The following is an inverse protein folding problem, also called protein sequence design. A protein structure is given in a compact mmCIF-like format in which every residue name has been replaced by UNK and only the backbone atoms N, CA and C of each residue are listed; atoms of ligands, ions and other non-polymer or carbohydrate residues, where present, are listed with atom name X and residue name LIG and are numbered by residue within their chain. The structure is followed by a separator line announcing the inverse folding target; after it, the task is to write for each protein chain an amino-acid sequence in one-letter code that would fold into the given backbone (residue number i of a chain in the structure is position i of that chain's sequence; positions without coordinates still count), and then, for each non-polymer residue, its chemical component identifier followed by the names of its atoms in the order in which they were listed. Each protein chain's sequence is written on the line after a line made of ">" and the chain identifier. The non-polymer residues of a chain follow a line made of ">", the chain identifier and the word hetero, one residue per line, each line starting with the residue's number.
data_IF_637666799670
#
_entry.id   IF_637666799670
#
_cell.length_a   1.000
_cell.length_b   1.000
_cell.length_c   1.000
_cell.angle_alpha   90.00
_cell.angle_beta   90.00
_cell.angle_gamma   90.00
#
_symmetry.space_group_name_H-M   'P 1'
#
loop_
_entity.id
_entity.type
_entity.pdbx_description
1 polymer ?
#
# COMPACT_ATOMS: atom_id res chain seq x y z
N UNK A 1 -6.09 -10.09 14.28
CA UNK A 1 -6.19 -11.02 13.44
C UNK A 1 -5.83 -10.57 12.20
N UNK A 2 -5.18 -11.62 11.33
CA UNK A 2 -4.59 -11.37 9.52
C UNK A 2 -5.31 -12.13 8.91
N UNK A 3 -7.01 -11.54 8.31
CA UNK A 3 -7.47 -12.55 7.23
C UNK A 3 -6.78 -12.87 6.35
N UNK A 4 -6.85 -13.85 5.66
CA UNK A 4 -6.36 -14.14 4.05
C UNK A 4 -7.10 -13.56 2.91
N UNK A 5 -6.73 -13.24 2.15
CA UNK A 5 -7.07 -12.89 0.79
C UNK A 5 -8.42 -14.21 -0.07
N UNK A 6 -7.29 -15.61 0.44
CA UNK A 6 -7.95 -16.42 -0.08
C UNK A 6 -9.15 -17.29 0.48
N UNK A 7 -9.07 -16.67 1.71
CA UNK A 7 -10.05 -17.55 3.05
C UNK A 7 -11.64 -16.51 2.49
N UNK A 8 -11.09 -15.05 2.38
CA UNK A 8 -12.59 -13.99 2.27
C UNK A 8 -12.63 -14.27 0.69
N UNK A 9 -12.24 -14.80 -0.13
CA UNK A 9 -12.49 -15.02 -1.61
C UNK A 9 -13.64 -16.46 -1.56
N UNK A 10 -12.81 -17.68 -0.62
CA UNK A 10 -13.74 -18.84 -0.99
C UNK A 10 -14.74 -18.39 0.13
N UNK A 11 -14.77 -17.69 0.82
CA UNK A 11 -16.77 -17.62 1.88
C UNK A 11 -17.45 -16.72 0.77
N UNK A 12 -16.83 -15.86 0.27
CA UNK A 12 -17.54 -14.42 -0.37
C UNK A 12 -18.21 -15.42 -1.91
N UNK A 13 -17.89 -16.41 -2.28
CA UNK A 13 -18.39 -17.73 -3.67
C UNK A 13 -19.42 -17.44 -3.30
N UNK A 14 -20.56 -17.07 -4.74
CA UNK A 14 -21.70 -17.01 -4.72
C UNK A 14 -22.11 -15.78 -4.29
N UNK A 15 -21.66 -14.55 -3.71
CA UNK A 15 -22.08 -13.15 -3.64
C UNK A 15 -22.66 -12.36 -4.90
N UNK A 16 -24.05 -11.96 -4.70
CA UNK A 16 -24.87 -11.38 -5.83
C UNK A 16 -24.52 -9.87 -5.82
N UNK A 17 -23.46 -9.23 -6.52
CA UNK A 17 -23.09 -8.39 -6.12
C UNK A 17 -23.69 -7.29 -6.94
N UNK A 18 -24.25 -5.89 -6.35
CA UNK A 18 -23.69 -5.18 -5.42
C UNK A 18 -24.44 -5.86 -4.08
N UNK A 19 -23.80 -6.26 -2.55
CA UNK A 19 -24.46 -6.65 -1.35
C UNK A 19 -23.51 -6.07 -0.48
N UNK A 20 -24.46 -5.54 0.19
CA UNK A 20 -24.04 -4.75 1.66
C UNK A 20 -23.06 -5.45 2.38
N UNK A 21 -22.06 -5.35 3.57
CA UNK A 21 -21.41 -5.99 4.53
C UNK A 21 -22.83 -6.65 5.38
N UNK A 22 -23.32 -6.53 5.66
CA UNK A 22 -24.33 -7.13 6.80
C UNK A 22 -24.77 -8.63 5.70
N UNK A 23 -25.16 -8.56 4.49
CA UNK A 23 -24.98 -9.74 3.87
C UNK A 23 -24.21 -10.72 3.20
N UNK A 24 -23.05 -10.00 3.29
CA UNK A 24 -21.26 -10.40 2.74
C UNK A 24 -20.81 -11.20 4.33
N UNK A 25 -21.47 -10.81 5.51
CA UNK A 25 -21.14 -11.21 6.54
C UNK A 25 -22.07 -12.72 6.74
N UNK A 26 -23.14 -12.16 6.26
CA UNK A 26 -24.50 -13.51 6.63
C UNK A 26 -23.89 -14.94 5.58
N UNK A 27 -23.43 -14.30 4.40
CA UNK A 27 -23.03 -15.05 3.52
C UNK A 27 -21.40 -16.18 4.09
N UNK A 28 -20.56 -15.13 4.10
CA UNK A 28 -19.36 -15.27 4.69
C UNK A 28 -19.69 -16.89 5.80
N UNK A 29 -20.53 -16.37 7.11
CA UNK A 29 -20.72 -17.53 8.31
C UNK A 29 -21.33 -18.70 7.56
N UNK A 30 -22.10 -17.95 6.34
CA UNK A 30 -22.59 -19.66 5.95
C UNK A 30 -21.88 -20.93 5.02
N UNK A 31 -20.83 -20.16 4.81
CA UNK A 31 -19.84 -20.54 3.72
C UNK A 31 -18.70 -21.01 5.33
N UNK A 32 -18.62 -20.78 6.27
CA UNK A 32 -18.18 -21.41 7.28
C UNK A 32 -16.91 -20.62 7.65
N UNK A 33 -17.03 -19.07 7.24
CA UNK A 33 -16.46 -18.00 7.91
C UNK A 33 -15.89 -17.91 9.34
N UNK A 34 -15.34 -17.59 10.17
CA UNK A 34 -15.19 -17.35 11.53
C UNK A 34 -15.41 -16.40 11.91
N UNK A 35 -16.34 -16.26 13.16
CA UNK A 35 -16.60 -14.66 13.99
C UNK A 35 -16.26 -13.53 13.52
N UNK A 36 -14.74 -13.52 13.56
CA UNK A 36 -14.11 -12.57 13.42
C UNK A 36 -14.02 -12.16 11.81
N UNK A 37 -14.32 -12.88 10.92
CA UNK A 37 -14.17 -12.55 9.54
C UNK A 37 -15.80 -11.78 9.32
N UNK A 38 -16.99 -12.63 9.74
CA UNK A 38 -17.96 -12.04 9.69
C UNK A 38 -18.30 -10.93 10.36
N UNK A 39 -17.61 -10.39 11.56
CA UNK A 39 -17.49 -8.78 12.16
C UNK A 39 -16.86 -8.01 11.58
N UNK A 40 -15.86 -8.20 11.23
CA UNK A 40 -15.46 -7.55 10.05
C UNK A 40 -15.85 -7.54 8.69
N UNK A 41 -16.43 -8.13 7.90
CA UNK A 41 -17.70 -8.06 6.86
C UNK A 41 -18.55 -7.40 7.24
N UNK A 42 -19.51 -7.53 8.55
CA UNK A 42 -20.47 -6.34 9.14
C UNK A 42 -20.29 -4.96 9.12
N UNK A 43 -18.98 -4.50 9.11
CA UNK A 43 -18.24 -3.40 9.35
C UNK A 43 -17.96 -2.83 7.74
N UNK A 44 -18.03 -4.04 6.67
CA UNK A 44 -18.08 -3.13 5.36
C UNK A 44 -19.34 -2.69 4.86
N UNK A 45 -18.99 -1.31 4.23
CA UNK A 45 -20.66 -0.81 3.40
C UNK A 45 -20.34 -1.75 1.86
N UNK A 46 -22.03 -0.80 1.54
CA UNK A 46 -21.91 -1.70 0.28
C UNK A 46 -20.91 -2.15 -0.67
N UNK A 47 -20.57 -3.45 -1.24
CA UNK A 47 -19.39 -3.33 -1.87
C UNK A 47 -19.98 -3.86 -3.48
N UNK A 48 -19.66 -3.47 -4.70
CA UNK A 48 -20.23 -4.01 -5.70
C UNK A 48 -19.30 -5.27 -6.07
N UNK A 49 -18.97 -5.72 -5.66
CA UNK A 49 -17.00 -6.62 -6.25
C UNK A 49 -16.43 -7.31 -4.88
N UNK A 50 -15.59 -8.21 -5.15
CA UNK A 50 -14.91 -9.12 -4.48
C UNK A 50 -13.33 -8.06 -4.35
N UNK A 51 -12.90 -7.24 -4.59
CA UNK A 51 -12.12 -6.39 -4.81
C UNK A 51 -12.48 -4.99 -4.18
N UNK A 52 -13.75 -4.85 -3.95
CA UNK A 52 -13.94 -3.57 -3.12
C UNK A 52 -14.22 -3.91 -1.78
N UNK A 53 -14.83 -5.24 -1.80
CA UNK A 53 -14.80 -5.83 -0.02
C UNK A 53 -13.00 -6.17 0.80
N UNK A 54 -12.29 -6.27 -0.40
CA UNK A 54 -10.93 -6.57 0.41
C UNK A 54 -10.31 -4.88 0.48
N UNK A 55 -10.75 -4.17 -0.46
CA UNK A 55 -10.51 -2.71 0.07
C UNK A 55 -11.31 -2.01 0.96
N UNK A 56 -12.15 -2.44 1.14
CA UNK A 56 -12.84 -2.19 3.17
C UNK A 56 -11.98 -3.32 4.18
N UNK A 57 -12.00 -4.51 4.07
CA UNK A 57 -11.20 -4.80 4.69
C UNK A 57 -9.80 -4.95 4.85
N UNK A 58 -9.03 -4.08 4.06
CA UNK A 58 -7.85 -3.85 4.48
C UNK A 58 -6.98 -3.27 5.35
N UNK A 59 -7.84 -3.05 6.13
CA UNK A 59 -7.61 -2.76 7.99
C UNK A 59 -7.13 -3.91 8.99
N UNK A 60 -7.75 -5.28 8.24
CA UNK A 60 -8.39 -6.27 9.39
C UNK A 60 -7.32 -7.48 8.29
N UNK A 61 -7.72 -7.02 7.09
CA UNK A 61 -6.66 -8.23 6.79
C UNK A 61 -4.98 -7.74 6.55
N UNK A 62 -4.72 -8.54 7.86
CA UNK A 62 -3.29 -8.28 8.08
C UNK A 62 -2.72 -9.28 7.25
N UNK A 63 -2.28 -9.18 6.15
CA UNK A 63 -1.11 -8.78 5.01
C UNK A 63 -0.79 -7.68 4.90
N UNK A 64 0.56 -7.16 4.83
CA UNK A 64 0.92 -5.91 4.94
C UNK A 64 0.78 -5.36 3.68
N UNK A 65 -0.32 -4.35 3.25
CA UNK A 65 -0.84 -4.30 1.66
C UNK A 65 0.07 -2.74 1.56
N UNK A 66 1.25 -2.29 1.28
CA UNK A 66 1.99 -0.68 1.02
C UNK A 66 0.89 0.12 0.29
N UNK A 67 0.06 1.30 0.56
CA UNK A 67 -0.86 2.10 0.65
C UNK A 67 -1.95 1.91 1.08
N UNK A 68 -2.32 3.53 2.25
CA UNK A 68 -3.62 3.60 2.21
C UNK A 68 -3.18 4.13 4.44
N UNK A 69 -2.07 4.87 4.24
CA UNK A 69 -2.06 6.15 5.15
C UNK A 69 -3.48 6.43 5.91
N UNK A 70 -3.52 6.11 7.36
CA UNK A 70 -4.14 7.00 8.07
C UNK A 70 -3.26 6.97 10.14
N UNK A 71 -2.31 7.70 10.62
CA UNK A 71 -2.36 8.17 11.97
C UNK A 71 -2.50 6.69 12.77
N UNK A 72 -1.45 6.59 13.40
CA UNK A 72 -1.42 6.23 14.86
C UNK A 72 0.05 5.97 15.16
N UNK A 73 0.43 6.78 15.37
CA UNK A 73 1.33 6.66 16.98
C UNK A 73 1.94 5.71 17.36
N UNK A 74 2.95 4.95 16.50
CA UNK A 74 3.77 3.87 17.57
C UNK A 74 5.21 4.24 16.52
N UNK A 75 6.15 4.47 18.08
CA UNK A 75 7.19 4.28 18.55
C UNK A 75 8.13 3.56 17.12
N UNK A 76 8.60 4.68 16.95
CA UNK A 76 9.95 4.19 16.28
C UNK A 76 10.83 3.63 17.01
N UNK A 77 11.41 2.30 16.70
CA UNK A 77 12.05 1.18 17.26
C UNK A 77 12.66 0.75 16.00
N UNK A 78 13.97 1.48 16.12
CA UNK A 78 15.27 0.96 15.27
C UNK A 78 14.84 -1.03 14.91
N UNK A 79 14.94 -0.87 13.27
CA UNK A 79 15.37 -1.90 12.46
C UNK A 79 15.59 -0.83 11.04
N UNK A 80 17.28 -1.39 10.57
CA UNK A 80 17.44 -0.94 9.74
C UNK A 80 17.13 -1.24 8.31
N UNK A 81 15.80 -1.47 7.80
CA UNK A 81 14.74 -1.51 6.84
C UNK A 81 15.31 -0.67 6.44
N UNK A 82 15.25 -0.43 4.83
CA UNK A 82 15.65 0.62 3.99
C UNK A 82 13.84 1.03 3.54
N UNK A 83 13.46 2.39 4.07
CA UNK A 83 12.01 2.87 3.66
C UNK A 83 11.71 3.12 2.64
N UNK A 84 12.28 2.63 1.51
CA UNK A 84 11.55 3.24 0.24
C UNK A 84 12.58 2.16 -1.18
N UNK A 85 10.85 1.14 -1.92
CA UNK A 85 11.36 0.38 -2.77
C UNK A 85 11.38 1.08 -4.02
N UNK A 86 13.27 0.43 -4.53
CA UNK A 86 13.16 1.27 -6.06
C UNK A 86 12.51 0.85 -6.82
N UNK A 87 11.40 0.44 -7.45
CA UNK A 87 10.41 0.10 -7.73
C UNK A 87 9.18 1.07 -7.83
N UNK A 88 8.93 1.75 -6.51
CA UNK A 88 8.22 2.94 -6.36
C UNK A 88 9.00 4.32 -6.09
N UNK A 89 9.97 4.18 -6.30
CA UNK A 89 10.67 5.71 -6.12
C UNK A 89 10.54 5.87 -7.60
N UNK A 90 10.85 5.16 -8.64
CA UNK A 90 10.93 5.02 -9.90
C UNK A 90 9.63 4.97 -10.46
N UNK A 91 8.37 4.82 -9.89
CA UNK A 91 6.77 5.04 -10.17
C UNK A 91 6.66 6.47 -10.32
N UNK A 92 7.50 7.28 -9.04
CA UNK A 92 6.72 8.39 -8.44
C UNK A 92 7.74 9.31 -9.61
N UNK A 93 8.87 8.72 -10.32
CA UNK A 93 9.49 9.76 -11.10
C UNK A 93 9.29 9.71 -12.24
N UNK A 94 8.51 8.99 -13.02
CA UNK A 94 8.36 8.86 -14.50
C UNK A 94 7.96 10.12 -14.93
N UNK A 95 8.54 10.43 -16.08
CA UNK A 95 8.02 11.13 -16.41
C UNK A 95 9.06 12.49 -16.39
N UNK A 96 10.16 12.46 -15.30
CA UNK A 96 11.25 13.13 -14.85
C UNK A 96 11.75 13.30 -16.32
N UNK A 97 11.88 14.76 -16.44
CA UNK A 97 12.73 15.11 -17.59
C UNK A 97 14.02 15.77 -16.92
N UNK A 98 15.23 15.08 -16.93
CA UNK A 98 16.43 15.27 -16.50
C UNK A 98 17.35 15.88 -17.64
N UNK A 99 18.13 16.97 -16.65
CA UNK A 99 18.47 16.65 -15.45
C UNK A 99 17.66 17.30 -14.67
N UNK A 100 17.16 16.84 -13.19
CA UNK A 100 16.43 17.36 -12.06
C UNK A 100 17.24 17.48 -10.98
N UNK A 101 16.98 18.86 -9.80
CA UNK A 101 17.29 18.58 -8.61
C UNK A 101 16.55 18.05 -7.44
N UNK A 102 16.73 17.71 -6.28
CA UNK A 102 16.24 16.95 -5.50
C UNK A 102 14.69 18.02 -5.00
N UNK A 103 14.68 18.92 -5.24
CA UNK A 103 12.99 19.46 -5.12
C UNK A 103 12.48 19.01 -5.79
N UNK A 104 12.95 19.13 -7.20
CA UNK A 104 11.60 18.90 -8.67
C UNK A 104 11.59 17.94 -8.73
N UNK A 105 12.33 16.88 -8.44
CA UNK A 105 11.98 15.29 -7.71
C UNK A 105 11.30 15.39 -7.19
N UNK A 106 11.27 16.12 -5.73
CA UNK A 106 10.18 15.70 -4.98
C UNK A 106 9.08 16.60 -5.26
N UNK A 107 9.01 17.11 -5.67
CA UNK A 107 7.50 17.98 -6.36
C UNK A 107 7.20 17.12 -7.64
N UNK A 108 7.47 16.46 -8.50
CA UNK A 108 6.96 15.58 -8.99
C UNK A 108 6.18 14.20 -8.53
N UNK A 109 7.79 13.63 -7.41
CA UNK A 109 7.07 12.34 -7.42
C UNK A 109 5.91 13.01 -6.43
N UNK A 110 5.88 13.80 -5.47
CA UNK A 110 4.74 14.37 -4.76
C UNK A 110 3.09 14.33 -5.66
N UNK A 111 3.49 15.61 -7.05
CA UNK A 111 2.95 14.94 -7.94
C UNK A 111 2.01 13.95 -8.66
N UNK A 112 3.05 12.89 -8.31
CA UNK A 112 2.63 11.47 -8.76
C UNK A 112 2.41 10.54 -7.52
N UNK A 113 1.52 11.18 -6.42
CA UNK A 113 1.22 10.70 -5.43
C UNK A 113 2.23 10.29 -4.56
N UNK A 114 3.53 10.60 -3.96
CA UNK A 114 4.61 9.76 -3.30
C UNK A 114 3.86 10.66 -1.68
N UNK A 115 4.35 9.95 -0.62
CA UNK A 115 3.94 10.30 0.39
C UNK A 115 5.09 11.33 0.37
N UNK A 116 4.85 12.08 1.73
CA UNK A 116 5.84 13.51 2.42
C UNK A 116 7.31 12.84 2.82
N UNK A 117 7.05 11.65 3.18
CA UNK A 117 8.39 11.02 3.23
C UNK A 117 9.27 10.76 1.83
N UNK A 118 8.86 9.99 1.65
CA UNK A 118 9.60 10.00 0.38
C UNK A 118 10.17 11.47 -0.28
N UNK A 119 9.10 12.36 -0.42
CA UNK A 119 9.28 13.45 -0.43
C UNK A 119 10.22 14.55 -0.21
N UNK A 120 10.44 14.48 1.63
CA UNK A 120 11.42 14.84 2.00
C UNK A 120 12.48 14.24 1.76
N UNK A 121 12.61 12.79 1.47
CA UNK A 121 14.35 12.03 1.05
C UNK A 121 14.69 13.07 -0.57
N UNK A 122 13.78 12.82 -1.28
CA UNK A 122 14.03 13.41 -3.00
C UNK A 122 14.56 14.85 -2.36
N UNK A 123 14.18 15.79 -1.75
CA UNK A 123 14.18 17.29 -1.55
C UNK A 123 16.10 17.28 -1.22
N UNK A 124 16.45 15.97 -0.68
CA UNK A 124 17.90 16.21 0.08
C UNK A 124 18.82 15.52 -1.19
N UNK A 125 18.58 14.77 -2.76
CA UNK A 125 18.90 14.61 -3.31
C UNK A 125 19.67 15.66 -4.30
N UNK A 126 20.98 15.58 -4.07
CA UNK A 126 21.28 16.91 -5.29
C UNK A 126 21.05 16.46 -6.78
N UNK A 127 21.86 17.49 -7.98
CA UNK A 127 21.33 17.38 -9.31
C UNK A 127 21.22 15.66 -9.51
N UNK A 128 20.23 15.20 -10.43
CA UNK A 128 20.43 14.14 -11.06
C UNK A 128 20.60 14.26 -12.38
N UNK A 129 21.14 13.53 -13.12
CA UNK A 129 21.15 13.65 -14.80
C UNK A 129 19.85 12.23 -15.20
N UNK A 130 19.40 11.34 -13.94
CA UNK A 130 19.36 10.26 -14.63
C UNK A 130 18.23 9.47 -13.43
N UNK A 131 17.11 8.51 -13.78
CA UNK A 131 16.66 7.77 -12.60
C UNK A 131 17.69 6.90 -12.02
N UNK A 132 18.77 6.70 -12.34
CA UNK A 132 19.94 5.91 -12.01
C UNK A 132 20.63 6.44 -10.76
N UNK A 133 21.13 7.71 -11.13
CA UNK A 133 21.65 8.87 -10.22
C UNK A 133 20.91 8.89 -9.09
N UNK A 134 19.73 9.67 -9.46
CA UNK A 134 18.74 9.56 -8.05
C UNK A 134 19.11 8.22 -7.16
N UNK A 135 18.89 7.44 -7.64
CA UNK A 135 18.55 5.69 -6.83
C UNK A 135 20.27 5.75 -5.93
N UNK A 136 21.17 6.10 -6.56
CA UNK A 136 22.71 6.07 -6.06
C UNK A 136 22.89 6.70 -5.35
N UNK A 137 22.23 8.19 -5.30
CA UNK A 137 22.05 9.24 -4.01
C UNK A 137 21.15 8.69 -3.04
N UNK A 138 19.63 8.22 -3.45
CA UNK A 138 18.89 7.33 -2.66
C UNK A 138 19.04 6.38 -1.74
N UNK A 139 20.50 5.80 -2.08
CA UNK A 139 20.52 4.17 -1.86
C UNK A 139 20.58 4.11 -0.53
N UNK A 140 20.79 4.77 0.65
CA UNK A 140 20.57 4.72 2.00
C UNK A 140 19.53 4.66 2.57
N UNK A 141 18.47 5.30 1.54
CA UNK A 141 17.42 4.95 2.21
C UNK A 141 16.40 4.05 1.40
N UNK A 142 16.96 3.36 0.11
CA UNK A 142 16.30 2.52 -0.50
C UNK A 142 16.42 1.21 -0.16
N UNK A 143 15.82 0.48 -0.33
CA UNK A 143 15.86 -1.06 -0.36
C UNK A 143 15.23 -2.22 -1.12
N UNK A 144 16.38 -2.89 -1.15
CA UNK A 144 16.26 -4.26 -2.01
C UNK A 144 17.89 -4.43 -1.90
N UNK A 145 18.09 -5.68 -1.88
CA UNK A 145 19.37 -6.43 -1.79
C UNK A 145 19.42 -6.30 -3.48
N UNK A 146 20.39 -5.67 -3.81
CA UNK A 146 20.51 -5.99 -5.38
C UNK A 146 20.43 -7.71 -5.63
N UNK A 147 19.91 -8.27 -6.68
CA UNK A 147 19.71 -9.56 -6.75
C UNK A 147 20.79 -10.44 -6.70
N UNK A 148 20.63 -11.62 -6.72
CA UNK A 148 22.14 -12.91 -6.42
C UNK A 148 21.35 -14.24 -6.83
#
# INVERSE_FOLDING_TARGET
>A
MAFQVTEVQRVLKGADYPMDGKQLAALAKKNGAGDDLVGALEGVGKANGPNEVMKQLKGDLGGSTPGGNKSEQREYKDTEEPAFQVNEVQKYLKGADYPMDGTELAALAEKNGAGDDLVGVLKGVGRANGPNEVMKQLKEHLGGRPGG
#
